data_IF_274384485267
#
_entry.id   IF_274384485267
#
_cell.length_a   1.000
_cell.length_b   1.000
_cell.length_c   1.000
_cell.angle_alpha   90.00
_cell.angle_beta   90.00
_cell.angle_gamma   90.00
#
_symmetry.space_group_name_H-M   'P 1'
#
loop_
_entity.id
_entity.type
_entity.pdbx_description
1 polymer ?
#
# COMPACT_ATOMS: atom_id res chain seq x y z
N UNK A 1 10.10 16.04 -11.41
CA UNK A 1 10.58 15.51 -9.57
C UNK A 1 9.50 16.38 -9.11
N UNK A 2 9.62 17.28 -8.94
CA UNK A 2 8.63 18.65 -7.85
C UNK A 2 7.37 18.38 -8.18
N UNK A 3 6.74 18.08 -9.15
CA UNK A 3 5.03 18.16 -10.12
C UNK A 3 5.00 16.24 -8.99
N UNK A 4 5.74 15.63 -9.45
CA UNK A 4 5.42 14.35 -8.52
C UNK A 4 5.32 14.21 -7.66
N UNK A 5 6.22 14.80 -6.52
CA UNK A 5 6.75 14.95 -5.04
C UNK A 5 5.30 15.30 -4.03
N UNK A 6 4.63 16.48 -4.92
CA UNK A 6 3.66 17.58 -5.11
C UNK A 6 2.13 16.39 -5.02
N UNK A 7 2.15 15.91 -6.17
CA UNK A 7 1.22 15.10 -6.60
C UNK A 7 1.11 13.45 -5.21
N UNK A 8 2.49 13.12 -4.80
CA UNK A 8 2.67 12.17 -3.73
C UNK A 8 2.03 12.49 -2.64
N UNK A 9 2.10 13.73 -2.08
CA UNK A 9 2.00 14.71 -1.06
C UNK A 9 0.41 14.57 -1.12
N UNK A 10 0.07 14.98 -2.16
CA UNK A 10 -1.57 15.75 -2.12
C UNK A 10 -2.06 13.80 -2.14
N UNK A 11 -1.93 12.85 -2.40
CA UNK A 11 -2.67 12.15 -2.82
C UNK A 11 -2.35 11.41 -1.33
N UNK A 12 -1.36 11.21 -0.88
CA UNK A 12 -0.49 10.79 0.62
C UNK A 12 -2.01 11.39 1.95
N UNK A 13 -2.14 13.01 1.70
CA UNK A 13 -2.65 13.20 2.78
C UNK A 13 -4.28 13.37 2.77
N UNK A 14 -4.53 13.04 1.26
CA UNK A 14 -6.36 12.59 0.92
C UNK A 14 -6.17 11.24 1.74
N UNK A 15 -5.56 10.06 1.67
CA UNK A 15 -5.40 9.17 2.15
C UNK A 15 -5.78 8.99 3.64
N UNK A 16 -4.10 9.39 4.35
CA UNK A 16 -4.12 9.81 5.70
C UNK A 16 -5.32 10.31 6.34
N UNK A 17 -5.65 11.75 5.60
CA UNK A 17 -7.19 12.15 6.52
C UNK A 17 -7.62 11.75 6.12
N UNK A 18 -8.71 10.96 5.03
CA UNK A 18 -9.76 10.31 4.90
C UNK A 18 -9.92 8.90 6.43
N UNK A 19 -8.48 8.49 6.72
CA UNK A 19 -8.24 7.23 7.20
C UNK A 19 -8.54 8.01 8.88
N UNK A 20 -8.03 9.20 8.77
CA UNK A 20 -8.25 9.61 10.03
C UNK A 20 -9.26 10.44 10.75
N UNK A 21 -10.24 11.29 9.27
CA UNK A 21 -11.60 11.06 9.77
C UNK A 21 -12.33 10.53 10.00
N UNK A 22 -12.42 9.19 9.35
CA UNK A 22 -13.16 7.97 9.31
C UNK A 22 -12.84 7.68 11.29
N UNK A 23 -11.50 7.93 11.56
CA UNK A 23 -11.08 7.43 12.86
C UNK A 23 -11.54 7.96 14.15
N UNK A 24 -11.57 9.26 13.26
CA UNK A 24 -12.17 10.90 14.34
C UNK A 24 -14.02 10.28 14.44
N UNK A 25 -14.62 10.19 13.31
CA UNK A 25 -16.37 10.05 13.28
C UNK A 25 -16.33 8.21 14.62
N UNK A 26 -15.96 7.68 14.02
CA UNK A 26 -15.86 6.77 15.35
C UNK A 26 -15.31 6.68 16.89
N UNK A 27 -15.06 7.60 16.98
CA UNK A 27 -14.67 8.33 18.38
C UNK A 27 -13.26 8.14 19.00
N UNK A 28 -12.24 8.00 17.71
CA UNK A 28 -10.78 7.97 18.14
C UNK A 28 -9.94 9.04 17.30
N UNK A 29 -10.82 9.93 18.01
CA UNK A 29 -10.06 11.38 17.45
C UNK A 29 -8.52 11.91 17.91
N UNK A 30 -8.38 11.40 19.15
CA UNK A 30 -7.29 11.18 19.43
C UNK A 30 -7.24 9.24 20.05
N UNK A 31 -6.73 9.18 19.40
CA UNK A 31 -6.37 7.04 19.63
C UNK A 31 -4.95 7.43 20.25
N UNK A 32 -4.97 6.44 21.24
CA UNK A 32 -4.44 5.71 22.30
C UNK A 32 -3.17 5.16 21.71
N UNK A 33 -1.77 4.39 22.19
CA UNK A 33 -0.91 4.53 21.56
C UNK A 33 -1.28 3.13 20.46
N UNK A 34 -1.47 2.05 20.87
CA UNK A 34 -2.01 0.95 20.11
C UNK A 34 -2.76 1.75 19.13
N UNK A 35 -4.02 2.00 18.84
CA UNK A 35 -5.02 2.92 17.56
C UNK A 35 -4.16 3.56 16.53
N UNK A 36 -3.23 4.57 17.36
CA UNK A 36 -2.43 5.10 16.54
C UNK A 36 -1.32 4.44 15.40
N UNK A 37 -0.93 3.41 16.08
CA UNK A 37 0.21 3.01 15.33
C UNK A 37 -0.05 1.62 15.01
N UNK A 38 -1.38 0.79 14.71
CA UNK A 38 -1.96 0.06 13.87
C UNK A 38 -2.65 0.98 12.91
N UNK A 39 -3.50 1.98 12.84
CA UNK A 39 -3.60 2.70 11.78
C UNK A 39 -2.70 3.73 11.22
N UNK A 40 -1.53 3.89 11.62
CA UNK A 40 -0.79 4.37 10.99
C UNK A 40 0.25 3.17 9.98
N UNK A 41 0.18 2.18 10.48
CA UNK A 41 0.72 0.77 9.49
C UNK A 41 -0.03 0.37 8.45
N UNK A 42 -1.74 0.74 8.47
CA UNK A 42 -2.47 0.68 7.70
C UNK A 42 -2.47 1.55 6.64
N UNK A 43 -2.35 2.92 6.94
CA UNK A 43 -2.16 4.07 6.04
C UNK A 43 -0.77 3.73 5.60
N UNK A 44 0.31 3.65 5.68
CA UNK A 44 1.48 3.14 5.45
C UNK A 44 1.20 2.09 4.33
N UNK A 45 0.73 1.04 4.48
CA UNK A 45 0.19 -0.24 3.83
C UNK A 45 -0.37 0.34 2.79
N UNK A 46 -1.63 1.08 2.55
CA UNK A 46 -2.18 1.62 1.99
C UNK A 46 -1.65 2.93 0.75
N UNK A 47 -1.07 3.81 1.33
CA UNK A 47 0.02 4.70 0.79
C UNK A 47 0.80 3.77 -0.22
N UNK A 48 1.90 2.80 0.34
CA UNK A 48 2.71 2.03 -0.35
C UNK A 48 2.08 1.04 -1.63
N UNK A 49 0.35 0.54 -1.52
CA UNK A 49 -0.37 -0.05 -2.36
C UNK A 49 -0.71 0.60 -3.31
N UNK A 50 -0.63 1.97 -3.26
CA UNK A 50 -1.37 3.26 -3.82
C UNK A 50 -0.21 3.40 -5.04
N UNK A 51 1.30 3.31 -4.51
CA UNK A 51 2.22 3.60 -5.56
C UNK A 51 2.88 2.86 -6.05
N UNK A 52 2.96 3.35 -7.22
CA UNK A 52 3.64 2.51 -8.20
C UNK A 52 2.56 1.84 -9.74
N UNK A 53 3.47 0.45 -9.91
CA UNK A 53 2.33 0.20 -11.02
C UNK A 53 1.02 -0.74 -9.67
N UNK A 54 0.16 -0.58 -10.53
CA UNK A 54 -0.95 -1.41 -10.25
C UNK A 54 -1.21 -2.72 -9.61
N UNK A 55 -1.59 -3.13 -8.55
CA UNK A 55 -1.68 -4.94 -8.52
C UNK A 55 -2.12 -5.90 -9.31
N UNK A 56 -2.75 -5.06 -10.16
CA UNK A 56 -3.12 -5.91 -11.21
C UNK A 56 -2.41 -6.64 -13.04
N UNK A 57 -1.10 -5.40 -12.76
CA UNK A 57 -0.02 -5.62 -13.47
C UNK A 57 0.51 -6.90 -12.97
N UNK A 58 1.26 -7.83 -14.24
CA UNK A 58 1.91 -9.56 -14.13
C UNK A 58 2.77 -9.07 -13.07
N UNK A 59 4.28 -7.91 -13.12
CA UNK A 59 4.88 -7.61 -11.88
C UNK A 59 4.57 -7.20 -10.76
N UNK A 60 3.30 -5.96 -10.97
CA UNK A 60 3.04 -5.23 -9.92
C UNK A 60 2.84 -5.83 -8.40
N UNK A 61 2.48 -7.08 -8.75
CA UNK A 61 2.11 -7.04 -7.05
C UNK A 61 3.25 -7.43 -6.24
N UNK A 62 4.10 -8.29 -6.24
CA UNK A 62 5.38 -8.27 -5.69
C UNK A 62 6.18 -7.12 -5.00
N UNK A 63 5.78 -6.16 -5.91
CA UNK A 63 6.39 -4.55 -5.48
C UNK A 63 5.55 -3.81 -4.75
N UNK A 64 3.95 -3.45 -5.49
CA UNK A 64 3.18 -3.18 -4.71
C UNK A 64 2.94 -4.21 -3.16
N UNK A 65 3.02 -5.27 -2.97
CA UNK A 65 3.20 -5.85 -1.30
C UNK A 65 4.00 -5.84 -0.72
N UNK A 66 5.76 -5.40 -1.62
CA UNK A 66 6.66 -4.83 -0.83
C UNK A 66 7.03 -3.47 -0.19
N UNK A 67 6.17 -2.70 -1.23
CA UNK A 67 6.42 -0.87 -1.06
C UNK A 67 5.07 -1.43 -0.01
N UNK A 68 3.92 -1.69 0.22
CA UNK A 68 2.79 -1.78 1.43
C UNK A 68 3.28 -2.11 2.71
N UNK A 69 4.63 -3.35 2.64
CA UNK A 69 5.02 -3.61 3.78
C UNK A 69 5.70 -2.54 3.85
N UNK A 70 6.82 -2.49 3.37
CA UNK A 70 7.86 -1.12 4.19
C UNK A 70 6.79 -0.01 4.67
N UNK A 71 6.16 0.11 3.80
CA UNK A 71 5.14 1.66 3.91
C UNK A 71 4.64 1.40 5.53
N UNK A 72 4.32 0.43 5.74
CA UNK A 72 3.96 0.11 7.38
C UNK A 72 4.91 -0.06 8.39
N UNK A 73 5.62 -0.38 7.89
CA UNK A 73 6.55 -0.27 9.22
C UNK A 73 7.03 1.29 9.23
N UNK A 74 7.55 1.79 7.78
CA UNK A 74 7.95 2.95 8.24
C UNK A 74 6.69 4.06 8.85
N UNK A 75 5.66 3.69 8.54
CA UNK A 75 4.55 4.97 9.11
C UNK A 75 4.72 4.92 10.52
N UNK A 76 4.83 3.34 11.34
CA UNK A 76 5.45 3.19 12.56
C UNK A 76 6.08 3.71 13.05
N UNK A 77 7.20 4.15 12.20
CA UNK A 77 8.23 5.00 12.58
C UNK A 77 7.88 6.77 12.67
N UNK A 78 7.73 7.01 11.68
CA UNK A 78 6.84 8.42 11.26
C UNK A 78 5.56 8.41 12.67
N UNK A 79 5.12 7.45 13.09
CA UNK A 79 3.98 8.14 14.11
C UNK A 79 4.58 8.30 15.28
N UNK A 80 5.70 7.23 15.71
CA UNK A 80 6.73 7.65 16.75
C UNK A 80 7.55 8.80 16.62
N UNK A 81 7.59 9.62 15.56
CA UNK A 81 8.21 10.54 15.56
C UNK A 81 7.13 11.90 15.55
N UNK A 82 6.56 11.76 14.86
CA UNK A 82 4.83 12.73 15.30
C UNK A 82 4.60 13.00 16.58
N UNK A 83 4.16 11.96 16.96
CA UNK A 83 3.98 11.77 18.22
C UNK A 83 4.93 12.20 19.19
N UNK A 84 5.92 12.09 19.08
CA UNK A 84 7.33 12.16 20.09
C UNK A 84 7.74 14.03 19.88
N UNK A 85 7.46 14.92 18.37
CA UNK A 85 7.57 15.83 17.96
C UNK A 85 7.26 16.66 17.86
N UNK A 86 6.05 16.63 17.40
CA UNK A 86 4.83 17.38 17.03
C UNK A 86 3.81 17.60 17.91
N UNK A 87 4.12 18.14 19.17
CA UNK A 87 3.30 18.35 20.51
C UNK A 87 3.44 19.60 20.57
N UNK A 88 3.19 20.69 19.17
CA UNK A 88 2.60 21.60 19.21
C UNK A 88 0.89 21.97 19.26
N UNK A 89 0.44 22.46 19.98
CA UNK A 89 -1.37 22.55 20.06
C UNK A 89 -1.57 23.46 18.83
N UNK A 90 -2.84 22.68 18.25
CA UNK A 90 -3.61 23.82 17.16
C UNK A 90 -3.98 25.17 17.77
N UNK A 91 -3.96 26.10 16.78
CA UNK A 91 -4.21 27.73 17.28
C UNK A 91 -5.44 27.43 17.23
N UNK A 92 -6.31 26.89 16.62
CA UNK A 92 -8.10 26.98 16.99
C UNK A 92 -8.45 25.66 17.45
N UNK A 93 -10.11 25.98 18.35
CA UNK A 93 -10.65 25.05 19.10
C UNK A 93 -11.63 24.34 18.32
N UNK A 94 -11.49 22.70 18.82
CA UNK A 94 -11.35 21.34 17.85
C UNK A 94 -13.43 21.12 18.57
N UNK A 95 -13.71 22.26 19.60
CA UNK A 95 -15.15 21.91 19.86
C UNK A 95 -15.12 20.47 19.90
N UNK A 96 -16.22 19.40 19.82
CA UNK A 96 -16.69 18.36 19.64
C UNK A 96 -14.89 17.58 19.81
N UNK A 97 -14.11 17.76 18.89
CA UNK A 97 -13.36 16.63 18.87
C UNK A 97 -12.38 17.10 19.73
N UNK A 98 -12.11 18.49 20.61
CA UNK A 98 -11.85 18.88 22.14
C UNK A 98 -11.66 17.58 23.47
N UNK A 99 -13.03 17.44 23.08
CA UNK A 99 -13.36 16.35 24.16
C UNK A 99 -13.20 15.11 24.38
N UNK A 100 -12.63 14.80 22.97
CA UNK A 100 -12.37 13.15 22.46
C UNK A 100 -11.04 12.97 22.91
N UNK A 101 -10.12 14.37 23.40
CA UNK A 101 -8.74 14.57 23.91
C UNK A 101 -8.56 14.54 25.17
N UNK A 102 -9.46 15.14 25.63
CA UNK A 102 -9.19 15.60 27.31
C UNK A 102 -9.41 14.06 27.83
N UNK A 103 -9.90 12.88 27.26
CA UNK A 103 -10.11 11.35 27.92
C UNK A 103 -8.65 10.84 28.35
N UNK A 104 -7.89 11.14 27.18
CA UNK A 104 -6.41 10.97 26.90
C UNK A 104 -5.95 11.38 28.22
N UNK A 105 -5.75 12.51 28.66
CA UNK A 105 -4.86 13.21 29.64
C UNK A 105 -3.78 13.66 28.53
N UNK A 106 -3.96 13.73 27.57
CA UNK A 106 -3.10 15.18 26.72
C UNK A 106 -3.25 16.22 27.26
N UNK A 107 -2.39 16.91 27.75
CA UNK A 107 -2.03 18.28 28.33
C UNK A 107 -2.90 19.41 27.45
N UNK A 108 -3.13 19.23 26.66
CA UNK A 108 -3.66 20.46 25.57
C UNK A 108 -4.95 20.36 25.35
N UNK A 109 -5.62 21.23 26.09
CA UNK A 109 -7.15 21.01 25.61
C UNK A 109 -7.68 21.60 24.03
N UNK A 110 -6.58 21.80 23.12
CA UNK A 110 -6.61 22.08 21.96
C UNK A 110 -6.17 21.09 20.96
N UNK A 111 -5.69 20.06 21.34
CA UNK A 111 -4.91 18.97 21.02
C UNK A 111 -3.81 19.18 20.64
N UNK A 112 -2.92 18.07 20.10
CA UNK A 112 -2.08 18.05 19.51
C UNK A 112 -1.57 18.13 17.88
N UNK A 113 -0.83 18.35 16.85
CA UNK A 113 -0.61 18.17 15.63
C UNK A 113 -0.40 16.31 15.37
N UNK A 114 0.68 16.22 16.57
CA UNK A 114 0.70 14.79 16.56
C UNK A 114 0.11 13.59 17.70
N UNK A 115 -0.87 14.48 18.10
CA UNK A 115 -1.78 13.45 18.96
C UNK A 115 -3.07 12.97 18.47
N UNK A 116 -3.85 14.08 17.34
CA UNK A 116 -4.74 13.70 16.63
C UNK A 116 -4.69 12.90 15.23
N UNK A 117 -5.56 11.92 14.95
CA UNK A 117 -5.75 11.06 13.87
C UNK A 117 -5.92 11.49 12.43
N UNK A 118 -6.27 12.52 12.52
CA UNK A 118 -6.96 13.46 11.09
C UNK A 118 -5.22 14.12 10.91
N UNK A 119 -4.36 14.39 11.71
CA UNK A 119 -3.48 15.12 11.30
C UNK A 119 -1.92 14.79 11.39
N UNK A 120 -2.29 13.70 12.46
CA UNK A 120 -0.89 12.78 12.07
C UNK A 120 -0.75 11.67 11.38
N UNK A 121 -1.82 10.96 10.80
CA UNK A 121 -2.24 9.85 9.99
C UNK A 121 -2.14 10.79 8.32
N UNK A 122 -2.47 12.66 7.87
CA UNK A 122 -2.34 12.55 7.03
C UNK A 122 -1.05 12.74 6.98
N UNK A 123 -0.48 13.50 7.97
CA UNK A 123 1.36 13.70 7.73
C UNK A 123 2.10 12.78 7.73
N UNK A 124 1.61 11.68 8.38
CA UNK A 124 2.66 9.98 7.89
C UNK A 124 2.35 9.68 6.57
N UNK A 125 1.05 9.70 5.74
CA UNK A 125 0.93 9.51 4.80
C UNK A 125 1.50 10.84 3.80
N UNK A 126 1.40 11.55 4.01
CA UNK A 126 1.70 13.02 3.09
C UNK A 126 3.28 12.61 2.82
N UNK A 127 3.68 12.36 3.97
CA UNK A 127 5.64 12.00 3.69
C UNK A 127 5.68 10.74 2.99
N UNK A 128 5.48 9.58 3.37
CA UNK A 128 5.31 8.31 2.83
C UNK A 128 4.49 8.76 1.22
N UNK A 129 4.33 9.22 0.68
CA UNK A 129 3.15 9.47 -0.49
C UNK A 129 4.37 10.12 -1.28
N UNK A 130 4.62 11.16 -0.79
CA UNK A 130 5.86 12.43 -1.57
C UNK A 130 6.75 11.33 -1.74
N UNK A 131 7.54 10.81 -1.08
CA UNK A 131 8.70 9.90 -1.15
C UNK A 131 8.22 8.97 -2.36
N UNK A 132 7.49 8.39 -2.34
CA UNK A 132 6.99 6.54 -3.53
C UNK A 132 6.72 7.59 -4.71
N UNK A 133 6.13 8.65 -4.68
CA UNK A 133 5.42 9.07 -5.97
C UNK A 133 7.53 9.84 -6.55
N UNK A 134 8.04 10.32 -5.80
CA UNK A 134 9.35 11.40 -6.04
C UNK A 134 10.32 10.20 -6.67
N UNK A 135 10.41 8.60 -6.24
CA UNK A 135 11.26 7.76 -6.04
C UNK A 135 10.53 7.01 -7.73
N UNK A 136 9.15 6.98 -7.49
CA UNK A 136 9.24 6.36 -9.00
C UNK A 136 9.41 6.66 -10.31
N UNK A 137 10.29 6.34 -11.14
CA UNK A 137 10.46 6.37 -12.49
C UNK A 137 9.88 5.25 -13.58
N UNK A 138 8.80 6.17 -13.90
CA UNK A 138 7.87 5.22 -15.64
C UNK A 138 9.14 4.97 -15.93
N UNK A 139 8.98 3.31 -16.57
CA UNK A 139 9.60 2.65 -17.20
C UNK A 139 9.60 3.44 -18.79
N UNK A 140 10.70 3.74 -19.25
CA UNK A 140 11.08 4.98 -20.53
C UNK A 140 10.16 4.30 -21.64
N UNK A 141 9.62 3.35 -21.65
CA UNK A 141 8.87 2.09 -22.37
C UNK A 141 7.74 2.34 -23.10
N UNK A 142 6.73 2.93 -22.06
CA UNK A 142 5.27 3.22 -22.16
C UNK A 142 4.74 4.83 -22.52
N UNK A 143 4.75 4.85 -23.71
CA UNK A 143 4.29 5.76 -24.31
C UNK A 143 2.44 5.78 -24.24
N UNK A 144 2.04 6.65 -23.63
CA UNK A 144 0.69 6.97 -23.05
C UNK A 144 -0.20 5.68 -24.57
N UNK A 145 -0.77 5.03 -24.03
CA UNK A 145 -1.97 5.22 -25.00
C UNK A 145 -3.25 5.42 -24.38
N UNK A 146 -3.47 6.99 -24.64
CA UNK A 146 -4.33 7.67 -24.78
C UNK A 146 -6.14 7.06 -25.18
N UNK A 147 -6.61 7.79 -24.65
CA UNK A 147 -7.99 7.90 -25.36
C UNK A 147 -8.20 7.45 -26.93
N UNK A 148 -9.06 6.55 -26.92
CA UNK A 148 -10.13 6.35 -28.22
C UNK A 148 -10.92 5.26 -27.40
N UNK A 149 -12.35 5.76 -27.11
CA UNK A 149 -13.38 5.04 -27.37
C UNK A 149 -13.51 4.90 -28.55
N UNK A 150 -14.09 4.31 -29.55
CA UNK A 150 -15.56 4.00 -30.44
C UNK A 150 -14.55 2.05 -31.05
N UNK A 151 -16.51 1.77 -30.16
CA UNK A 151 -17.22 0.56 -31.00
C UNK A 151 -16.65 -0.49 -31.77
N UNK A 152 -17.10 -1.69 -31.30
CA UNK A 152 -17.74 -2.55 -31.86
C UNK A 152 -16.51 -3.46 -32.57
N UNK A 153 -17.01 -5.30 -32.47
CA UNK A 153 -16.62 -6.44 -33.43
C UNK A 153 -16.17 -7.55 -32.37
N UNK A 154 -17.46 -8.41 -32.24
CA UNK A 154 -17.09 -9.73 -31.51
C UNK A 154 -16.49 -10.55 -32.94
N UNK A 155 -16.03 -11.02 -32.42
CA UNK A 155 -15.01 -13.01 -32.57
C UNK A 155 -14.76 -13.58 -34.12
N UNK A 156 -14.13 -14.40 -34.18
CA UNK A 156 -14.27 -15.98 -32.91
C UNK A 156 -12.60 -15.90 -32.92
N UNK A 157 -13.16 -17.01 -31.83
CA UNK A 157 -12.13 -18.57 -31.59
C UNK A 157 -11.13 -18.97 -32.67
N UNK A 158 -10.57 -18.83 -32.92
CA UNK A 158 -9.74 -20.02 -34.18
C UNK A 158 -8.87 -21.05 -33.07
N UNK A 159 -9.98 -22.21 -32.63
CA UNK A 159 -9.72 -23.63 -32.36
C UNK A 159 -8.29 -23.91 -32.79
N UNK A 160 -7.01 -24.78 -32.92
CA UNK A 160 -6.00 -25.43 -33.42
C UNK A 160 -6.06 -26.55 -32.90
N UNK A 161 -6.54 -27.50 -33.77
CA UNK A 161 -7.11 -28.60 -34.23
C UNK A 161 -5.60 -29.39 -33.89
N UNK A 162 -5.74 -30.31 -33.15
CA UNK A 162 -4.24 -31.69 -33.02
C UNK A 162 -4.02 -32.29 -34.54
N UNK A 163 -2.85 -32.23 -34.97
CA UNK A 163 -2.13 -33.17 -35.88
C UNK A 163 -1.02 -34.04 -35.25
N UNK A 164 -1.24 -35.17 -35.95
CA UNK A 164 -0.26 -36.38 -34.93
C UNK A 164 0.72 -36.46 -35.40
N UNK A 165 1.14 -38.03 -34.05
CA UNK A 165 2.66 -38.11 -34.39
C UNK A 165 3.82 -37.37 -34.54
N UNK A 166 4.42 -36.95 -32.73
CA UNK A 166 5.37 -36.57 -32.42
C UNK A 166 5.99 -37.18 -31.58
N UNK A 167 6.75 -38.13 -31.76
CA UNK A 167 6.92 -38.51 -30.61
C UNK A 167 7.95 -37.74 -29.61
N UNK A 168 7.71 -37.77 -28.42
CA UNK A 168 8.71 -37.23 -27.46
C UNK A 168 8.40 -37.16 -26.15
N UNK A 169 8.19 -38.99 -25.71
CA UNK A 169 8.65 -38.84 -24.68
C UNK A 169 9.95 -39.42 -23.86
N UNK A 170 10.59 -38.00 -23.43
CA UNK A 170 11.82 -38.29 -22.74
C UNK A 170 12.32 -37.29 -22.06
N UNK A 171 11.98 -37.47 -20.86
CA UNK A 171 13.02 -36.78 -19.85
C UNK A 171 11.88 -35.89 -18.88
N UNK A 172 10.85 -36.69 -17.93
CA UNK A 172 10.54 -35.84 -16.43
C UNK A 172 9.86 -37.38 -15.80
N UNK A 173 11.34 -37.99 -15.76
CA UNK A 173 10.93 -38.92 -14.48
C UNK A 173 11.66 -38.80 -12.94
N UNK A 174 11.12 -37.61 -12.59
CA UNK A 174 11.24 -37.89 -10.93
C UNK A 174 9.77 -39.28 -10.59
N UNK A 175 10.89 -40.32 -10.20
CA UNK A 175 9.95 -41.22 -9.11
C UNK A 175 11.01 -42.34 -8.43
N UNK A 176 10.84 -41.85 -7.35
CA UNK A 176 10.58 -42.28 -6.19
C UNK A 176 11.95 -43.81 -5.85
N UNK A 177 12.96 -43.88 -4.81
CA UNK A 177 13.64 -44.93 -4.50
C UNK A 177 13.04 -46.49 -4.44
N UNK A 178 13.22 -47.25 -4.96
CA UNK A 178 12.57 -48.81 -4.74
C UNK A 178 13.73 -49.59 -5.09
N UNK A 179 14.46 -50.32 -4.28
CA UNK A 179 15.91 -51.33 -4.70
C UNK A 179 15.67 -52.41 -5.38
N UNK A 180 16.10 -52.71 -6.40
CA UNK A 180 15.92 -53.77 -7.12
C UNK A 180 16.53 -55.09 -6.09
N UNK A 181 16.00 -56.19 -6.35
CA UNK A 181 16.30 -57.26 -5.92
C UNK A 181 16.63 -58.22 -6.99
N UNK A 182 18.21 -58.86 -7.07
CA UNK A 182 18.66 -59.95 -7.24
C UNK A 182 18.29 -60.33 -9.13
N UNK A 183 19.42 -60.22 -9.78
CA UNK A 183 19.73 -60.66 -11.13
C UNK A 183 19.80 -62.71 -10.76
N UNK A 184 19.08 -63.23 -11.68
CA UNK A 184 19.34 -64.32 -12.15
C UNK A 184 19.86 -64.78 -13.78
N UNK A 185 20.52 -65.07 -14.04
CA UNK A 185 21.46 -64.74 -15.22
C UNK A 185 21.03 -66.84 -15.61
N UNK A 186 20.49 -67.12 -17.01
CA UNK A 186 20.78 -68.26 -17.55
C UNK A 186 21.22 -67.74 -18.69
#
# INVERSE_FOLDING_TARGET
MLVRLLLGLVKGLVIGGLIGFALAKLGFAAPGALVAYLSAALVGALVGLVAGKPIWAADGKIEAGLKAGFGAVLALGLMWLTRRFLTFGLPFDLGALAEANRSLHETADRGTIGGLAVTSLALVAAVLGGFYDADNTPDSGAKSDASKGQTAGASPKARIKAAPGADLDEDLGLDEDVPQKKQAKR
#
